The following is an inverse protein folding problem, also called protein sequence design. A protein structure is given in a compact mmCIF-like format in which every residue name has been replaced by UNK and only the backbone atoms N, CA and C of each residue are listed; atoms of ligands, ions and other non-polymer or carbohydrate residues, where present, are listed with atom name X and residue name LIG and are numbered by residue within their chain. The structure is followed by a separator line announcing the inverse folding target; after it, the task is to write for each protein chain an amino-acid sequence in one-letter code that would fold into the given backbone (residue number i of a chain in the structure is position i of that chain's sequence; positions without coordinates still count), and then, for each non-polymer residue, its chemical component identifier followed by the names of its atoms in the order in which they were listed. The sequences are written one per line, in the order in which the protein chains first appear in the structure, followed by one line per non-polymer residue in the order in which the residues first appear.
data_IF_156849163164
#
_entry.id   IF_156849163164
#
_cell.length_a   1.000
_cell.length_b   1.000
_cell.length_c   1.000
_cell.angle_alpha   90.00
_cell.angle_beta   90.00
_cell.angle_gamma   90.00
#
_symmetry.space_group_name_H-M   'P 1'
#
loop_
_entity.id
_entity.type
_entity.pdbx_description
1 polymer ?
#
# COMPACT_ATOMS: atom_id res chain seq x y z
N UNK A 1 14.16 17.38 0.31
CA UNK A 1 14.59 16.47 -0.96
C UNK A 1 13.93 15.08 -0.43
N UNK A 2 12.98 14.95 -0.48
CA UNK A 2 12.06 13.63 -0.68
C UNK A 2 11.11 13.57 -1.46
N UNK A 3 10.16 14.77 -1.91
CA UNK A 3 9.41 14.65 -2.82
C UNK A 3 9.49 14.36 -3.91
N UNK A 4 10.88 15.02 -4.23
CA UNK A 4 11.59 14.79 -6.16
C UNK A 4 11.31 13.37 -6.59
N UNK A 5 11.70 12.75 -6.02
CA UNK A 5 12.33 10.91 -5.85
C UNK A 5 10.73 10.18 -6.56
N UNK A 6 9.20 11.03 -6.08
CA UNK A 6 8.44 10.08 -6.25
C UNK A 6 7.03 10.37 -7.06
N UNK A 7 7.28 11.26 -8.15
CA UNK A 7 6.18 11.52 -9.10
C UNK A 7 6.79 11.85 -10.34
N UNK A 8 7.29 10.69 -10.78
CA UNK A 8 8.05 10.80 -12.24
C UNK A 8 7.16 9.85 -13.21
N UNK A 9 7.50 9.96 -14.41
CA UNK A 9 6.94 9.04 -15.58
C UNK A 9 7.32 7.97 -15.38
N UNK A 10 8.27 7.27 -14.97
CA UNK A 10 8.36 6.03 -14.02
C UNK A 10 7.85 5.02 -13.54
N UNK A 11 7.33 6.56 -12.22
CA UNK A 11 6.21 5.46 -11.72
C UNK A 11 4.87 4.67 -11.84
N UNK A 12 4.28 5.47 -13.25
CA UNK A 12 3.66 4.69 -14.09
C UNK A 12 4.01 4.04 -15.17
N UNK A 13 4.94 3.67 -15.65
CA UNK A 13 5.94 2.86 -16.24
C UNK A 13 5.76 1.70 -16.02
N UNK A 14 5.99 1.18 -14.49
CA UNK A 14 6.82 0.55 -13.72
C UNK A 14 5.22 -0.60 -13.02
N UNK A 15 4.42 0.52 -12.65
CA UNK A 15 3.11 0.26 -12.33
C UNK A 15 2.10 -0.75 -13.12
N UNK A 16 2.73 -0.34 -14.54
CA UNK A 16 2.60 -0.78 -15.91
C UNK A 16 2.51 -2.31 -15.88
N UNK A 17 4.40 -2.25 -15.64
CA UNK A 17 5.46 -3.28 -14.97
C UNK A 17 4.70 -4.55 -14.03
N UNK A 18 4.43 -4.25 -13.17
CA UNK A 18 4.41 -4.59 -12.02
C UNK A 18 2.95 -5.76 -12.21
N UNK A 19 1.65 -4.82 -12.67
CA UNK A 19 0.59 -5.12 -13.23
C UNK A 19 1.05 -6.15 -14.04
N UNK A 20 1.38 -5.92 -15.34
CA UNK A 20 1.58 -6.30 -16.64
C UNK A 20 2.97 -7.38 -16.72
N UNK A 21 3.27 -7.89 -15.67
CA UNK A 21 4.67 -9.12 -15.35
C UNK A 21 4.32 -9.62 -14.33
N UNK A 22 4.01 -9.26 -13.15
CA UNK A 22 3.75 -9.84 -11.92
C UNK A 22 2.01 -10.52 -11.77
N UNK A 23 1.08 -9.20 -12.05
CA UNK A 23 -0.34 -9.87 -12.10
C UNK A 23 -1.04 -10.07 -12.74
N UNK A 24 -0.27 -10.05 -14.51
CA UNK A 24 -0.90 -10.55 -15.13
C UNK A 24 0.21 -11.35 -15.70
N UNK A 25 -0.47 -12.85 -16.51
CA UNK A 25 0.02 -14.22 -15.98
C UNK A 25 1.37 -14.44 -16.95
N UNK A 26 2.05 -14.96 -16.52
CA UNK A 26 2.92 -16.19 -17.23
C UNK A 26 2.11 -17.44 -17.45
N UNK A 27 1.01 -17.48 -16.70
CA UNK A 27 -0.31 -18.57 -16.59
C UNK A 27 -1.10 -18.50 -17.70
N UNK A 28 -0.87 -17.13 -18.24
CA UNK A 28 -1.85 -16.93 -19.37
C UNK A 28 -2.04 -17.83 -21.07
N UNK A 29 -1.13 -17.92 -21.14
CA UNK A 29 -0.19 -18.57 -22.59
C UNK A 29 -0.38 -20.36 -21.68
N UNK A 30 -0.62 -20.82 -20.57
CA UNK A 30 -0.74 -22.32 -20.10
C UNK A 30 -2.35 -22.54 -19.74
N UNK A 31 -3.10 -21.79 -19.79
CA UNK A 31 -5.08 -21.71 -19.69
C UNK A 31 -4.72 -21.64 -21.16
N UNK A 32 -4.41 -20.74 -21.71
CA UNK A 32 -4.79 -20.62 -23.48
C UNK A 32 -4.39 -22.08 -23.78
N UNK A 33 -3.35 -22.88 -23.55
CA UNK A 33 -3.42 -23.85 -23.95
C UNK A 33 -3.86 -24.95 -23.24
N UNK A 34 -4.64 -24.92 -22.12
CA UNK A 34 -5.87 -25.94 -21.95
C UNK A 34 -5.18 -26.91 -20.90
N UNK A 35 -4.07 -26.57 -20.77
CA UNK A 35 -2.91 -27.04 -19.15
C UNK A 35 -3.41 -27.51 -17.84
N UNK A 36 -4.31 -26.09 -17.28
CA UNK A 36 -4.83 -26.21 -16.27
C UNK A 36 -6.15 -26.09 -15.90
N UNK A 37 -7.01 -26.72 -15.54
CA UNK A 37 -8.67 -26.23 -14.94
C UNK A 37 -7.89 -26.48 -13.07
N UNK A 38 -8.27 -25.45 -12.82
CA UNK A 38 -8.53 -24.90 -11.53
C UNK A 38 -10.50 -25.31 -11.55
N UNK A 39 -10.57 -26.44 -11.56
CA UNK A 39 -11.71 -27.37 -10.60
C UNK A 39 -11.87 -27.12 -9.08
N UNK A 40 -12.48 -25.55 -8.82
CA UNK A 40 -12.41 -25.57 -6.80
C UNK A 40 -13.13 -24.22 -6.70
N UNK A 41 -13.69 -24.31 -5.53
CA UNK A 41 -13.69 -22.53 -4.85
C UNK A 41 -12.47 -22.43 -4.34
N UNK A 42 -12.02 -20.91 -5.35
CA UNK A 42 -10.77 -20.54 -4.69
C UNK A 42 -11.19 -18.92 -4.50
N UNK A 43 -9.94 -17.93 -3.89
CA UNK A 43 -10.21 -16.54 -3.85
C UNK A 43 -9.61 -16.25 -5.01
N UNK A 44 -10.15 -15.13 -5.87
CA UNK A 44 -10.01 -14.88 -7.35
C UNK A 44 -8.43 -14.35 -7.27
N UNK A 45 -7.44 -13.92 -7.84
CA UNK A 45 -6.71 -13.18 -8.15
C UNK A 45 -6.95 -11.77 -8.40
N UNK A 46 -6.78 -10.88 -7.29
CA UNK A 46 -7.10 -9.35 -7.57
C UNK A 46 -5.73 -8.81 -7.61
N UNK A 47 -5.64 -7.48 -8.42
CA UNK A 47 -5.15 -6.05 -7.84
C UNK A 47 -5.56 -4.72 -7.23
N UNK A 48 -5.25 -4.28 -6.31
CA UNK A 48 -6.11 -3.40 -5.28
C UNK A 48 -5.02 -2.40 -5.13
N UNK A 49 -4.45 -1.84 -6.28
CA UNK A 49 -3.86 -0.60 -6.30
C UNK A 49 -2.59 -0.22 -5.88
N UNK A 50 -2.28 -1.63 -4.51
CA UNK A 50 -1.36 -2.13 -3.77
C UNK A 50 -0.39 -2.95 -4.04
N UNK A 51 -0.99 -4.49 -4.14
CA UNK A 51 -0.04 -5.01 -4.49
C UNK A 51 -0.76 -5.99 -5.26
N UNK A 52 -0.33 -7.02 -6.12
CA UNK A 52 -1.16 -8.11 -6.85
C UNK A 52 -1.18 -9.43 -5.94
N UNK A 53 -2.66 -10.07 -5.62
CA UNK A 53 -2.90 -11.21 -4.51
C UNK A 53 -2.78 -12.42 -5.84
N UNK A 54 -2.18 -13.47 -5.31
CA UNK A 54 -2.57 -14.74 -6.36
C UNK A 54 -4.01 -15.58 -5.67
N UNK A 55 -3.94 -16.31 -6.83
CA UNK A 55 -5.12 -17.25 -6.45
C UNK A 55 -4.89 -18.09 -5.25
N UNK A 56 -5.25 -18.04 -4.57
CA UNK A 56 -5.45 -18.78 -2.87
C UNK A 56 -6.83 -19.64 -2.59
N UNK A 57 -6.44 -20.93 -2.35
CA UNK A 57 -7.50 -22.00 -1.59
C UNK A 57 -7.84 -21.25 -0.13
N UNK A 58 -9.26 -21.74 -0.11
CA UNK A 58 -10.61 -21.60 0.94
C UNK A 58 -9.57 -21.78 2.19
N UNK A 59 -9.86 -20.73 3.24
CA UNK A 59 -8.85 -21.33 4.31
C UNK A 59 -7.58 -20.55 4.58
N UNK A 60 -6.84 -20.46 3.38
CA UNK A 60 -5.36 -20.53 3.55
C UNK A 60 -4.95 -18.65 3.58
N UNK A 61 -3.76 -18.24 4.00
CA UNK A 61 -3.44 -16.99 3.80
C UNK A 61 -2.50 -16.37 2.17
N UNK A 62 -2.78 -15.60 1.50
CA UNK A 62 -1.92 -14.86 0.55
C UNK A 62 -0.85 -14.33 1.06
N UNK A 63 0.35 -14.68 0.69
CA UNK A 63 1.50 -13.59 1.34
C UNK A 63 1.95 -12.85 -0.12
N UNK A 64 2.27 -11.81 -0.12
CA UNK A 64 2.89 -11.30 -0.86
C UNK A 64 4.26 -9.86 -0.16
N UNK A 65 5.21 -9.78 -1.08
CA UNK A 65 6.42 -8.67 -0.67
C UNK A 65 5.56 -7.38 -0.74
N UNK A 66 5.69 -6.62 0.32
CA UNK A 66 5.40 -4.78 0.20
C UNK A 66 6.24 -4.58 -1.44
N UNK A 67 5.04 -3.97 -1.46
CA UNK A 67 6.07 -2.88 -2.73
C UNK A 67 7.17 -1.91 -2.82
N UNK A 68 7.81 -2.30 -3.63
CA UNK A 68 9.08 -1.29 -3.87
C UNK A 68 9.06 -0.03 -3.80
N UNK A 69 7.89 0.46 -3.62
CA UNK A 69 7.78 2.17 -4.01
C UNK A 69 7.94 2.83 -2.86
N UNK A 70 7.46 1.66 -1.74
CA UNK A 70 7.56 2.18 -0.05
C UNK A 70 9.51 2.25 -0.06
N UNK A 71 9.91 3.52 0.30
CA UNK A 71 11.45 3.74 0.46
C UNK A 71 11.99 3.24 1.49
N UNK A 72 10.81 2.97 2.51
CA UNK A 72 11.87 2.35 4.13
C UNK A 72 11.61 1.20 4.31
N UNK A 73 11.13 0.50 3.33
CA UNK A 73 10.94 -1.72 3.49
C UNK A 73 11.92 -1.76 2.21
N UNK A 74 13.23 -2.87 2.94
CA UNK A 74 13.33 -3.65 1.96
C UNK A 74 13.11 -5.00 1.76
N UNK A 75 12.53 -5.50 2.95
CA UNK A 75 12.22 -6.75 2.82
C UNK A 75 10.42 -7.32 3.55
N UNK A 76 9.68 -6.39 4.07
CA UNK A 76 8.70 -6.94 4.33
C UNK A 76 7.32 -7.63 3.60
N UNK A 77 6.25 -8.06 4.43
CA UNK A 77 5.27 -8.59 3.43
C UNK A 77 3.54 -8.31 4.44
N UNK A 78 3.31 -8.02 3.31
CA UNK A 78 1.42 -7.82 2.91
C UNK A 78 0.71 -9.21 2.97
N UNK A 79 -0.21 -9.42 3.97
CA UNK A 79 -1.19 -10.91 4.16
C UNK A 79 -2.86 -10.39 3.91
N UNK A 80 -3.31 -11.53 3.28
CA UNK A 80 -4.81 -11.44 3.20
C UNK A 80 -4.99 -12.59 3.43
N UNK A 81 -6.28 -13.18 4.41
CA UNK A 81 -7.18 -14.16 4.41
C UNK A 81 -8.12 -14.70 3.52
N UNK A 82 -8.26 -15.95 2.55
CA UNK A 82 -9.13 -16.09 1.41
C UNK A 82 -10.11 -16.93 2.69
N UNK A 83 -11.21 -16.56 2.70
CA UNK A 83 -12.63 -17.35 3.65
C UNK A 83 -12.75 -18.35 2.99
N UNK A 84 -13.49 -19.81 3.96
CA UNK A 84 -14.33 -20.38 3.43
C UNK A 84 -15.03 -20.86 2.18
N UNK A 85 -15.74 -19.59 2.04
CA UNK A 85 -16.68 -19.13 1.20
C UNK A 85 -15.53 -19.38 -0.04
N UNK A 86 -14.72 -19.02 -0.21
CA UNK A 86 -14.10 -18.67 -1.87
C UNK A 86 -14.01 -17.04 -1.21
N UNK A 87 -14.27 -16.31 -1.00
CA UNK A 87 -14.08 -14.75 -1.04
C UNK A 87 -12.96 -14.41 -0.05
N UNK A 88 -12.57 -13.31 -0.52
CA UNK A 88 -11.57 -12.65 0.30
C UNK A 88 -12.03 -12.14 1.82
N UNK A 89 -11.58 -12.55 3.42
CA UNK A 89 -11.90 -12.51 4.10
C UNK A 89 -12.13 -10.85 4.37
N UNK A 90 -13.41 -10.29 5.09
CA UNK A 90 -14.03 -8.97 5.43
C UNK A 90 -13.63 -8.51 6.67
N UNK A 91 -13.69 -7.16 7.03
CA UNK A 91 -13.26 -6.56 7.86
C UNK A 91 -14.48 -6.04 8.82
N UNK A 92 -15.35 -7.63 9.83
CA UNK A 92 -16.46 -7.53 10.18
C UNK A 92 -17.53 -7.46 9.29
N UNK A 93 -18.84 -6.37 9.20
CA UNK A 93 -19.50 -6.95 8.91
C UNK A 93 -19.31 -5.81 7.49
N UNK A 94 -18.48 -5.13 7.00
CA UNK A 94 -18.15 -4.07 5.81
C UNK A 94 -17.61 -4.85 4.60
N UNK A 95 -17.92 -4.26 3.70
CA UNK A 95 -17.13 -4.71 2.23
C UNK A 95 -15.97 -4.14 1.93
N UNK A 96 -15.16 -4.31 3.26
CA UNK A 96 -13.50 -3.72 3.01
C UNK A 96 -13.03 -5.44 3.42
N UNK A 97 -12.11 -5.60 2.28
CA UNK A 97 -11.41 -6.45 2.65
C UNK A 97 -10.77 -6.42 3.76
N UNK A 98 -9.74 -7.75 4.29
CA UNK A 98 -9.00 -7.63 5.91
C UNK A 98 -7.63 -7.66 4.85
N UNK A 99 -6.90 -6.70 5.56
CA UNK A 99 -5.68 -6.90 4.82
C UNK A 99 -4.37 -6.54 6.14
N UNK A 100 -3.19 -7.09 6.10
CA UNK A 100 -2.22 -6.85 7.04
C UNK A 100 -1.02 -6.33 6.31
N UNK A 101 -0.81 -4.96 6.48
CA UNK A 101 0.39 -4.80 6.46
C UNK A 101 1.67 -3.97 7.49
N UNK A 102 1.00 -4.20 8.29
CA UNK A 102 2.09 -4.07 9.72
C UNK A 102 3.51 -4.49 9.21
N UNK A 103 4.04 -5.10 8.65
CA UNK A 103 5.45 -5.26 8.35
C UNK A 103 5.97 -4.02 6.94
N UNK A 104 4.61 -3.26 6.54
CA UNK A 104 5.10 -2.43 5.79
C UNK A 104 4.92 -1.31 5.95
N UNK A 105 4.71 -1.05 7.18
CA UNK A 105 4.53 0.26 7.89
C UNK A 105 5.51 0.43 8.71
N UNK A 106 6.35 1.72 8.08
CA UNK A 106 8.08 2.24 8.98
C UNK A 106 7.19 3.35 9.98
N UNK A 107 7.39 3.02 11.29
CA UNK A 107 7.07 3.69 12.84
C UNK A 107 7.49 4.49 12.92
N UNK A 108 8.85 4.45 12.53
CA UNK A 108 9.93 5.57 12.52
C UNK A 108 9.99 6.67 12.08
N UNK A 109 9.35 6.11 10.71
CA UNK A 109 9.62 7.43 9.71
C UNK A 109 8.25 8.48 10.14
N UNK A 110 7.30 7.30 10.39
CA UNK A 110 5.53 8.49 10.67
C UNK A 110 6.50 9.27 11.92
N UNK A 111 7.03 8.68 12.90
CA UNK A 111 6.98 9.63 14.26
C UNK A 111 8.43 10.70 13.96
N UNK A 112 9.19 10.32 13.06
CA UNK A 112 10.05 11.64 13.06
C UNK A 112 9.26 12.74 12.03
N UNK A 113 8.35 12.24 11.15
CA UNK A 113 7.76 13.59 10.42
C UNK A 113 6.71 14.23 11.39
N UNK A 114 6.25 13.40 12.63
CA UNK A 114 5.44 13.95 13.55
C UNK A 114 6.08 14.95 14.28
N UNK A 115 7.09 14.76 14.64
CA UNK A 115 8.74 15.50 15.43
C UNK A 115 8.34 16.69 14.56
N UNK A 116 9.12 16.50 13.05
CA UNK A 116 9.26 17.61 12.55
C UNK A 116 8.03 18.88 12.39
N UNK A 117 6.94 17.82 12.04
CA UNK A 117 5.77 18.98 11.53
C UNK A 117 5.46 19.73 13.35
N UNK A 118 5.36 19.17 14.56
CA UNK A 118 4.94 19.37 15.64
C UNK A 118 5.94 21.31 15.43
N UNK A 119 6.92 20.41 15.60
CA UNK A 119 8.10 21.80 15.75
C UNK A 119 8.31 22.69 14.91
N UNK A 120 8.35 22.58 13.44
CA UNK A 120 7.62 23.36 12.67
C UNK A 120 5.84 24.24 12.78
N UNK A 121 5.11 23.81 13.29
CA UNK A 121 4.07 24.34 13.65
C UNK A 121 4.03 25.35 14.64
N UNK A 122 4.69 24.79 15.58
CA UNK A 122 5.01 25.59 16.96
C UNK A 122 5.80 26.94 16.70
N UNK A 123 7.11 26.82 16.35
CA UNK A 123 7.84 27.68 15.49
C UNK A 123 7.07 29.19 14.73
N UNK A 124 6.53 28.50 13.73
CA UNK A 124 5.18 29.53 12.89
C UNK A 124 4.16 30.32 13.46
N UNK A 125 3.60 29.47 14.92
CA UNK A 125 2.66 30.28 15.35
C UNK A 125 3.14 31.11 16.78
N UNK A 126 4.51 31.16 16.85
CA UNK A 126 5.26 31.66 17.91
C UNK A 126 5.75 32.82 17.15
N UNK A 127 5.77 33.12 15.55
CA UNK A 127 6.20 34.36 15.20
C UNK A 127 4.96 35.17 14.48
N UNK A 128 4.19 34.26 14.14
CA UNK A 128 2.91 34.72 13.60
C UNK A 128 2.02 36.08 14.39
N UNK A 129 2.08 35.22 15.95
CA UNK A 129 1.59 35.63 17.44
C UNK A 129 2.50 36.77 17.81
N UNK A 130 3.90 36.93 17.60
CA UNK A 130 4.95 38.06 17.69
C UNK A 130 4.52 38.97 16.45
N UNK A 131 4.10 38.53 15.12
CA UNK A 131 3.88 39.62 14.01
C UNK A 131 2.46 40.28 14.58
N UNK A 132 1.58 39.53 14.92
CA UNK A 132 0.00 40.31 15.44
C UNK A 132 0.25 41.29 16.45
N UNK A 133 1.03 40.74 17.49
CA UNK A 133 1.63 41.81 18.66
C UNK A 133 2.15 43.06 18.41
N UNK A 134 3.18 43.32 17.44
CA UNK A 134 3.48 44.39 16.83
C UNK A 134 2.56 45.15 16.22
N UNK A 135 1.71 44.34 15.53
CA UNK A 135 0.64 44.79 14.38
C UNK A 135 -0.26 45.43 15.07
N UNK A 136 -0.31 45.12 16.17
CA UNK A 136 -1.50 45.96 17.16
C UNK A 136 -0.92 46.97 17.63
N UNK A 137 0.60 46.78 18.23
CA UNK A 137 0.81 47.81 19.31
C UNK A 137 1.24 49.08 18.71
N UNK A 138 1.95 48.78 17.02
CA UNK A 138 1.83 50.49 16.49
C UNK A 138 0.44 50.92 16.00
N UNK A 139 -0.46 49.98 15.55
CA UNK A 139 -1.48 50.61 15.45
C UNK A 139 -2.48 51.68 16.40
#
# INVERSE_FOLDING_TARGET
MIFQKYIGPDMFLWIRHYVVEVCAPLSSLLVIAGIITFSGVFCNRTFDLYACWPDTFPGNKATVPCPWYLPWIDSGKSYRVCAIDGHWLRVGNSSLIWKDHSECEDMELWKTLQMIYTIGYSLSFFSLALSIFILLSLR
#
